data_IF_121434797821
#
_entry.id   IF_121434797821
#
_cell.length_a   1.000
_cell.length_b   1.000
_cell.length_c   1.000
_cell.angle_alpha   90.00
_cell.angle_beta   90.00
_cell.angle_gamma   90.00
#
_symmetry.space_group_name_H-M   'P 1'
#
loop_
_entity.id
_entity.type
_entity.pdbx_description
1 polymer ?
#
# COMPACT_ATOMS: atom_id res chain seq x y z
N UNK A 1 -46.97 65.00 30.85
CA UNK A 1 -45.96 64.19 31.50
C UNK A 1 -45.97 62.89 30.63
N UNK A 2 -44.96 63.15 29.73
CA UNK A 2 -44.71 62.05 28.72
C UNK A 2 -43.40 60.86 29.13
N UNK A 3 -43.76 59.82 29.33
CA UNK A 3 -42.68 59.08 29.80
C UNK A 3 -42.01 57.83 28.06
N UNK A 4 -40.46 58.70 28.22
CA UNK A 4 -40.47 57.83 27.11
C UNK A 4 -39.43 56.08 27.81
N UNK A 5 -40.54 55.12 26.95
CA UNK A 5 -39.16 54.50 27.05
C UNK A 5 -38.37 54.11 26.63
N UNK A 6 -36.96 53.50 26.85
CA UNK A 6 -35.72 53.61 26.33
C UNK A 6 -35.62 52.01 26.03
N UNK A 7 -35.76 51.41 24.25
CA UNK A 7 -35.66 50.13 23.98
C UNK A 7 -33.70 49.83 24.58
N UNK A 8 -33.57 48.96 25.38
CA UNK A 8 -32.16 48.80 25.12
C UNK A 8 -31.84 47.64 24.08
N UNK A 9 -31.80 47.43 23.06
CA UNK A 9 -31.41 46.44 22.34
C UNK A 9 -30.02 45.70 22.51
N UNK A 10 -30.46 44.51 23.38
CA UNK A 10 -29.63 43.72 23.41
C UNK A 10 -28.53 42.70 22.58
N UNK A 11 -27.76 43.26 22.26
CA UNK A 11 -26.78 42.58 21.03
C UNK A 11 -26.20 41.56 21.67
N UNK A 12 -26.35 40.70 21.63
CA UNK A 12 -26.32 39.23 22.26
C UNK A 12 -24.92 38.75 20.67
N UNK A 13 -23.86 39.56 20.73
CA UNK A 13 -22.51 38.78 20.14
C UNK A 13 -22.79 36.94 20.53
N UNK A 14 -23.07 36.57 19.30
CA UNK A 14 -22.60 35.19 19.06
C UNK A 14 -21.25 35.28 18.87
N UNK A 15 -20.33 35.12 19.93
CA UNK A 15 -19.07 34.67 19.85
C UNK A 15 -19.47 33.02 19.49
N UNK A 16 -18.51 32.66 17.96
CA UNK A 16 -18.65 31.53 17.84
C UNK A 16 -17.77 31.01 18.85
N UNK A 17 -17.64 30.15 19.65
CA UNK A 17 -17.28 29.26 20.24
C UNK A 17 -15.90 28.77 19.28
N UNK A 18 -14.39 28.71 19.75
CA UNK A 18 -13.76 28.60 18.70
C UNK A 18 -13.47 26.85 19.17
N UNK A 19 -14.13 26.35 18.10
CA UNK A 19 -13.84 24.68 18.17
C UNK A 19 -12.51 24.27 18.16
N UNK A 20 -12.22 23.30 19.57
CA UNK A 20 -11.01 23.11 20.07
C UNK A 20 -10.44 21.99 19.69
N UNK A 21 -9.39 22.46 18.86
CA UNK A 21 -8.32 21.16 18.33
C UNK A 21 -7.74 20.72 18.94
N UNK A 22 -7.41 19.66 19.50
CA UNK A 22 -6.20 19.00 20.18
C UNK A 22 -5.70 17.84 19.36
N UNK A 23 -4.13 17.68 19.42
CA UNK A 23 -3.08 17.03 18.94
C UNK A 23 -2.70 15.78 20.23
N UNK A 24 -2.67 14.26 20.14
CA UNK A 24 -2.11 14.22 21.31
C UNK A 24 -1.33 13.00 20.72
N UNK A 25 -0.12 12.69 21.10
CA UNK A 25 1.25 11.65 20.74
C UNK A 25 0.68 10.40 21.15
N UNK A 26 0.74 9.17 20.27
CA UNK A 26 0.17 7.84 20.62
C UNK A 26 1.71 7.31 21.24
N UNK A 27 2.21 6.84 22.33
CA UNK A 27 2.91 5.79 22.56
C UNK A 27 2.97 4.64 21.92
N UNK A 28 3.87 4.07 21.47
CA UNK A 28 4.15 3.47 20.30
C UNK A 28 3.63 1.71 21.47
N UNK A 29 4.15 1.83 22.60
CA UNK A 29 3.73 0.67 24.32
C UNK A 29 2.16 0.85 24.26
N UNK A 30 1.32 1.81 23.81
CA UNK A 30 0.21 2.12 24.40
C UNK A 30 -0.85 2.01 23.76
N UNK A 31 -1.17 0.21 23.68
CA UNK A 31 -2.26 -0.46 23.08
C UNK A 31 -3.35 -0.49 22.78
N UNK A 32 -4.06 1.15 23.50
CA UNK A 32 -5.63 1.62 24.01
C UNK A 32 -4.98 2.56 22.84
N UNK A 33 -4.52 3.51 23.15
CA UNK A 33 -4.03 4.29 22.13
C UNK A 33 -3.95 3.84 20.61
N UNK A 34 -3.05 3.02 20.17
CA UNK A 34 -3.04 2.43 18.87
C UNK A 34 -4.19 1.72 18.75
N UNK A 35 -4.97 1.27 19.69
CA UNK A 35 -6.31 0.57 19.43
C UNK A 35 -7.68 1.75 18.89
N UNK A 36 -7.12 2.97 19.28
CA UNK A 36 -8.08 3.91 18.73
C UNK A 36 -8.03 4.79 17.12
N UNK A 37 -6.43 4.68 17.24
CA UNK A 37 -5.39 5.04 16.13
C UNK A 37 -5.95 3.91 14.75
N UNK A 38 -5.92 3.13 14.72
CA UNK A 38 -6.24 1.97 13.95
C UNK A 38 -7.64 1.63 13.37
N UNK A 39 -8.70 1.76 14.73
CA UNK A 39 -9.98 1.75 14.74
C UNK A 39 -10.52 3.31 13.93
N UNK A 40 -10.37 4.27 14.17
CA UNK A 40 -10.54 5.89 13.41
C UNK A 40 -10.66 5.92 11.82
N UNK A 41 -9.55 4.98 11.05
CA UNK A 41 -9.97 4.52 9.89
C UNK A 41 -11.13 3.31 9.36
N UNK A 42 -11.80 2.57 10.15
CA UNK A 42 -12.46 1.46 9.99
C UNK A 42 -14.47 2.14 10.45
N UNK A 43 -14.06 3.29 10.95
CA UNK A 43 -15.57 3.89 11.41
C UNK A 43 -15.13 5.16 10.62
N UNK A 44 -14.41 5.78 10.03
CA UNK A 44 -14.47 6.82 9.49
C UNK A 44 -14.95 6.88 7.82
N UNK A 45 -14.54 5.28 7.53
CA UNK A 45 -15.10 4.36 6.24
C UNK A 45 -16.52 3.62 6.14
N UNK A 46 -17.35 3.81 7.43
CA UNK A 46 -18.20 2.81 7.51
C UNK A 46 -19.21 3.58 6.72
N UNK A 47 -19.65 2.19 5.66
CA UNK A 47 -20.49 2.64 4.88
C UNK A 47 -20.31 2.95 3.77
N UNK A 48 -18.87 3.54 3.19
CA UNK A 48 -18.50 3.45 2.11
C UNK A 48 -18.01 1.85 0.93
N UNK A 49 -18.02 1.89 -0.06
CA UNK A 49 -18.43 0.53 -0.54
C UNK A 49 -16.95 0.66 -1.30
N UNK A 50 -15.58 1.56 -0.87
CA UNK A 50 -14.87 1.28 -2.00
C UNK A 50 -13.43 0.75 -1.10
N UNK A 51 -14.09 1.51 0.34
CA UNK A 51 -12.73 1.33 0.72
C UNK A 51 -12.15 0.16 1.48
N UNK A 52 -10.73 -0.38 1.11
CA UNK A 52 -10.58 -1.68 1.50
C UNK A 52 -9.89 -1.39 2.77
N UNK A 53 -10.29 -1.79 4.38
CA UNK A 53 -9.05 -1.12 5.53
C UNK A 53 -7.90 -2.25 5.67
N UNK A 54 -7.62 -2.11 5.93
CA UNK A 54 -5.95 -2.79 6.08
C UNK A 54 -6.66 -3.64 7.36
N UNK A 55 -5.29 -4.88 7.47
CA UNK A 55 -5.95 -6.23 8.14
C UNK A 55 -5.53 -5.70 9.67
N UNK A 56 -6.19 -5.55 10.49
CA UNK A 56 -6.57 -4.74 11.92
C UNK A 56 -4.95 -5.52 12.63
N UNK A 57 -4.70 -6.75 12.24
CA UNK A 57 -3.42 -7.18 13.42
C UNK A 57 -2.33 -6.99 12.39
N UNK A 58 -2.35 -6.76 11.21
CA UNK A 58 -1.10 -6.42 10.78
C UNK A 58 -0.42 -4.86 11.11
N UNK A 59 -1.93 -3.83 11.60
CA UNK A 59 -1.73 -2.57 11.67
C UNK A 59 -0.37 -2.69 12.65
N UNK A 60 -0.83 -3.12 13.89
CA UNK A 60 -0.59 -3.64 15.31
C UNK A 60 1.24 -4.28 15.15
N UNK A 61 1.19 -5.08 14.10
CA UNK A 61 2.39 -5.92 14.22
C UNK A 61 3.33 -4.94 13.15
N UNK A 62 2.95 -3.64 11.94
CA UNK A 62 3.48 -2.78 11.78
C UNK A 62 4.28 -2.04 12.59
N UNK A 63 3.36 -1.46 13.58
CA UNK A 63 3.98 -0.30 14.76
C UNK A 63 4.32 -0.92 15.86
N UNK A 64 4.59 -2.24 15.34
CA UNK A 64 5.56 -2.63 17.45
C UNK A 64 6.77 -3.05 17.06
N UNK A 65 7.71 -2.28 17.99
CA UNK A 65 9.11 -2.46 17.83
C UNK A 65 10.02 -3.50 18.09
N UNK A 66 8.92 -4.56 18.75
CA UNK A 66 9.34 -5.98 19.19
C UNK A 66 9.17 -6.84 18.12
N UNK A 67 8.23 -6.70 16.89
CA UNK A 67 7.36 -6.99 15.73
C UNK A 67 8.33 -6.53 14.57
N UNK A 68 8.55 -5.48 14.19
CA UNK A 68 8.73 -4.76 12.78
C UNK A 68 10.52 -4.44 13.20
N UNK A 69 11.29 -4.94 12.32
CA UNK A 69 12.54 -4.97 12.22
C UNK A 69 12.95 -4.05 11.39
N UNK A 70 12.42 -3.16 11.13
CA UNK A 70 12.59 -1.48 10.32
C UNK A 70 12.86 -0.53 11.60
N UNK A 71 12.34 -1.01 12.78
CA UNK A 71 13.23 -0.08 13.87
C UNK A 71 13.87 0.13 14.23
N UNK A 72 14.68 -0.85 13.35
CA UNK A 72 16.65 -0.60 13.94
C UNK A 72 16.79 0.52 13.20
N UNK A 73 16.59 0.69 11.70
CA UNK A 73 16.66 1.76 11.09
C UNK A 73 15.84 2.86 10.64
N UNK A 74 14.76 2.72 11.28
CA UNK A 74 13.32 3.61 11.84
C UNK A 74 13.02 4.17 13.19
N UNK A 75 12.44 5.25 13.69
CA UNK A 75 11.88 5.66 14.61
C UNK A 75 10.14 6.47 13.78
N UNK A 76 9.72 6.18 14.61
CA UNK A 76 8.10 6.42 14.20
C UNK A 76 7.10 7.23 15.50
N UNK A 77 6.57 8.56 15.01
CA UNK A 77 5.69 9.30 16.05
C UNK A 77 3.54 8.45 15.52
N UNK A 78 3.22 8.85 16.70
CA UNK A 78 1.81 8.69 16.22
C UNK A 78 0.97 9.66 16.79
N UNK A 79 0.11 9.80 16.23
CA UNK A 79 -0.81 11.47 16.61
C UNK A 79 -2.49 10.95 16.14
N UNK A 80 -3.11 11.45 17.02
CA UNK A 80 -4.49 11.67 16.83
C UNK A 80 -5.05 13.32 17.19
N UNK A 81 -5.68 13.35 16.31
CA UNK A 81 -6.25 15.09 16.35
C UNK A 81 -8.18 14.76 17.03
N UNK A 82 -8.14 14.94 17.99
CA UNK A 82 -9.17 15.28 18.61
C UNK A 82 -10.38 16.96 18.32
N UNK A 83 -11.28 16.69 17.99
CA UNK A 83 -12.31 17.85 17.78
C UNK A 83 -13.33 18.02 18.79
N UNK A 84 -13.44 18.83 19.12
CA UNK A 84 -14.54 18.81 20.68
C UNK A 84 -14.55 17.39 21.33
N UNK A 85 -13.67 16.77 21.61
CA UNK A 85 -13.38 15.74 22.43
C UNK A 85 -13.70 14.74 21.57
N UNK A 86 -13.60 14.36 20.32
CA UNK A 86 -13.82 13.28 19.23
C UNK A 86 -12.91 13.26 18.43
N UNK A 87 -12.31 12.05 17.96
CA UNK A 87 -11.68 11.81 17.32
C UNK A 87 -11.64 12.28 16.11
N UNK A 88 -10.75 12.96 15.17
CA UNK A 88 -11.29 13.55 13.84
C UNK A 88 -9.80 13.45 13.14
N UNK A 89 -8.70 12.94 13.54
CA UNK A 89 -8.23 12.66 12.48
C UNK A 89 -6.79 11.61 13.17
N UNK A 90 -6.32 10.89 11.99
CA UNK A 90 -5.05 10.21 12.75
C UNK A 90 -3.86 10.59 11.73
N UNK A 91 -2.37 10.66 11.95
CA UNK A 91 -1.43 10.84 11.08
C UNK A 91 -0.04 9.81 12.15
N UNK A 92 0.89 9.14 11.26
CA UNK A 92 2.43 8.74 11.83
C UNK A 92 3.05 9.61 10.92
N UNK A 93 4.20 9.84 11.87
CA UNK A 93 5.52 10.19 10.92
C UNK A 93 6.60 9.09 11.35
N UNK A 94 7.34 9.01 10.37
CA UNK A 94 8.48 7.73 10.25
C UNK A 94 9.75 8.75 9.54
N UNK A 95 10.66 8.27 10.27
CA UNK A 95 12.15 9.24 9.71
C UNK A 95 12.58 8.11 9.73
N UNK A 96 12.45 7.36 8.72
CA UNK A 96 13.88 6.26 7.66
C UNK A 96 15.27 6.53 7.32
N UNK A 97 15.75 6.44 8.58
CA UNK A 97 17.28 7.11 8.45
C UNK A 97 18.11 6.19 7.20
N UNK A 98 17.49 4.56 7.13
CA UNK A 98 18.02 4.13 6.37
C UNK A 98 18.04 4.38 4.93
N UNK A 99 16.71 4.78 4.65
CA UNK A 99 16.35 5.31 3.46
C UNK A 99 17.13 7.23 2.96
N UNK A 100 16.94 7.50 4.09
CA UNK A 100 18.08 8.59 3.77
C UNK A 100 19.19 8.21 3.82
N UNK A 101 19.98 7.86 4.48
CA UNK A 101 21.45 7.28 4.31
C UNK A 101 21.40 6.59 2.40
N UNK A 102 20.96 6.08 2.38
CA UNK A 102 21.31 5.66 0.79
C UNK A 102 20.93 6.53 -0.20
N UNK A 103 20.13 7.05 -0.21
CA UNK A 103 19.58 8.00 -1.05
C UNK A 103 19.89 9.16 -1.18
N UNK A 104 20.62 9.97 0.00
CA UNK A 104 21.27 11.17 0.67
C UNK A 104 20.22 12.29 1.01
N UNK A 105 18.73 11.73 1.12
CA UNK A 105 17.64 12.56 1.57
C UNK A 105 17.49 12.73 2.81
N UNK A 106 17.10 14.02 3.46
CA UNK A 106 16.31 14.85 4.68
C UNK A 106 15.13 14.67 4.46
N UNK A 107 14.43 13.53 4.68
CA UNK A 107 13.19 13.68 4.38
C UNK A 107 12.38 12.60 5.83
N UNK A 108 11.25 13.13 6.34
CA UNK A 108 10.66 12.66 6.81
C UNK A 108 9.19 12.27 6.21
N UNK A 109 9.06 11.10 6.61
CA UNK A 109 7.75 10.14 5.99
C UNK A 109 6.29 10.75 6.59
N UNK A 110 5.44 10.55 6.16
CA UNK A 110 3.87 10.80 6.83
C UNK A 110 3.26 9.24 5.77
N UNK A 111 2.29 8.26 7.27
CA UNK A 111 1.47 7.35 6.31
C UNK A 111 0.57 7.66 7.40
N UNK A 112 -0.44 6.51 7.20
CA UNK A 112 -1.80 6.10 7.70
C UNK A 112 -2.12 8.10 8.50
N UNK A 113 -2.62 8.62 7.16
CA UNK A 113 -3.38 9.70 7.56
C UNK A 113 -4.38 10.28 7.54
N UNK A 114 -5.54 9.96 8.21
CA UNK A 114 -7.03 10.10 8.03
C UNK A 114 -8.01 10.95 8.32
N UNK A 115 -8.49 11.92 8.25
CA UNK A 115 -9.03 12.99 8.84
C UNK A 115 -10.48 13.42 8.16
N UNK A 116 -11.52 14.18 9.15
CA UNK A 116 -12.33 14.10 8.73
C UNK A 116 -12.41 15.10 7.72
N UNK A 117 -13.70 15.74 7.01
CA UNK A 117 -13.51 16.98 6.05
C UNK A 117 -13.64 18.10 7.02
N UNK A 118 -12.33 18.61 7.31
CA UNK A 118 -12.32 19.72 8.53
C UNK A 118 -10.52 20.26 7.83
N UNK A 119 -10.19 20.62 7.28
CA UNK A 119 -8.88 21.38 7.06
C UNK A 119 -7.90 22.03 8.18
N UNK A 120 -8.88 22.57 8.79
CA UNK A 120 -8.36 23.02 10.59
C UNK A 120 -7.77 21.90 11.40
N UNK A 121 -8.32 20.86 11.08
CA UNK A 121 -7.88 19.16 12.02
C UNK A 121 -6.06 18.85 10.72
N UNK A 122 -6.22 18.88 9.56
CA UNK A 122 -5.24 18.30 8.72
C UNK A 122 -3.84 19.41 9.20
N UNK A 123 -4.02 20.47 9.40
CA UNK A 123 -3.20 21.75 9.58
C UNK A 123 -2.39 21.10 10.95
N UNK A 124 -3.67 20.83 12.10
CA UNK A 124 -2.85 20.49 13.29
C UNK A 124 -2.28 19.40 13.68
N UNK A 125 -2.51 18.75 12.73
CA UNK A 125 -1.82 16.86 12.62
C UNK A 125 -0.60 17.12 11.88
N UNK A 126 -0.25 18.09 10.68
CA UNK A 126 0.71 18.31 10.37
C UNK A 126 1.58 19.02 10.79
N UNK A 127 0.84 20.02 12.04
CA UNK A 127 2.21 20.98 12.22
C UNK A 127 2.95 20.46 13.71
N UNK A 128 2.21 18.75 13.80
CA UNK A 128 3.23 17.96 15.22
C UNK A 128 4.59 17.37 14.03
N UNK A 129 4.19 16.82 12.81
CA UNK A 129 5.07 16.55 11.87
C UNK A 129 6.04 17.76 11.27
N UNK A 130 5.65 18.81 11.44
CA UNK A 130 6.79 20.04 10.64
C UNK A 130 7.53 19.90 12.05
N UNK A 131 6.87 20.15 12.89
CA UNK A 131 7.37 20.23 14.45
C UNK A 131 8.65 19.25 14.54
N UNK A 132 8.49 17.77 14.62
CA UNK A 132 9.48 16.64 14.39
C UNK A 132 10.34 16.80 13.16
N UNK A 133 10.28 17.25 12.05
CA UNK A 133 10.91 17.22 10.94
C UNK A 133 11.84 18.39 11.49
N UNK A 134 11.72 19.73 11.49
CA UNK A 134 12.74 20.19 11.82
C UNK A 134 13.57 20.05 13.56
N UNK A 135 12.75 19.21 14.28
CA UNK A 135 14.02 18.68 15.16
C UNK A 135 15.06 17.66 14.86
N UNK A 136 14.84 16.99 13.46
CA UNK A 136 15.55 16.07 12.97
C UNK A 136 16.55 16.91 11.92
N UNK A 137 16.23 18.08 11.41
CA UNK A 137 16.90 18.56 10.50
C UNK A 137 16.62 18.63 9.29
N UNK A 138 15.05 17.87 9.11
CA UNK A 138 14.59 17.70 7.92
C UNK A 138 14.23 18.26 6.66
N UNK A 139 14.41 18.46 5.54
CA UNK A 139 14.19 19.40 4.35
C UNK A 139 12.61 19.22 3.83
N UNK A 140 12.21 18.15 3.66
CA UNK A 140 10.78 17.64 3.46
C UNK A 140 10.09 16.34 4.32
N UNK A 141 9.21 16.98 4.12
CA UNK A 141 8.24 15.85 4.70
C UNK A 141 7.35 15.06 3.19
N UNK A 142 7.32 14.16 3.17
CA UNK A 142 6.83 12.94 1.68
C UNK A 142 5.72 12.19 2.66
N UNK A 143 5.19 11.59 1.16
CA UNK A 143 4.09 10.36 1.86
C UNK A 143 2.68 10.52 1.08
N UNK A 144 1.73 9.87 1.34
CA UNK A 144 2.09 8.58 1.99
C UNK A 144 3.49 7.74 2.19
N UNK A 145 3.43 7.39 2.43
CA UNK A 145 5.13 6.10 2.55
C UNK A 145 5.42 5.63 4.14
N UNK A 146 4.78 4.24 4.13
CA UNK A 146 5.47 3.63 5.55
C UNK A 146 6.97 3.33 5.23
N UNK A 147 6.77 2.01 6.37
CA UNK A 147 8.69 1.67 6.48
C UNK A 147 9.58 0.84 5.19
N UNK A 148 8.39 0.65 4.54
CA UNK A 148 9.06 -0.22 3.10
C UNK A 148 7.81 0.09 2.18
N UNK A 149 8.43 -0.48 0.67
CA UNK A 149 7.67 -0.75 -0.68
C UNK A 149 6.82 -1.77 -0.82
N UNK A 150 6.77 -2.38 0.70
CA UNK A 150 5.56 -3.18 0.58
C UNK A 150 4.29 -3.24 1.55
N UNK A 151 4.89 -2.02 1.86
CA UNK A 151 3.26 -1.27 2.58
C UNK A 151 2.70 -0.39 1.58
N UNK A 152 1.31 -0.25 1.95
CA UNK A 152 0.94 0.73 0.96
C UNK A 152 1.55 2.29 0.64
N UNK A 153 1.06 2.53 -0.25
CA UNK A 153 2.45 4.16 -0.89
C UNK A 153 1.02 4.96 -1.38
N UNK A 154 1.30 6.22 -1.78
CA UNK A 154 0.77 7.01 -2.34
C UNK A 154 -0.89 7.48 -1.67
N UNK A 155 -1.43 8.37 -1.80
CA UNK A 155 -2.67 8.82 -1.52
C UNK A 155 -3.31 9.24 -3.07
N UNK A 156 -4.77 7.97 -2.58
CA UNK A 156 -5.77 8.11 -3.77
C UNK A 156 -6.10 9.66 -4.48
N UNK A 157 -5.75 9.88 -5.78
CA UNK A 157 -6.11 11.25 -6.32
C UNK A 157 -7.45 11.33 -7.34
N UNK A 158 -7.28 9.99 -7.73
CA UNK A 158 -8.14 9.37 -8.98
C UNK A 158 -8.52 7.84 -8.66
N UNK A 159 -10.16 8.04 -9.81
CA UNK A 159 -10.65 7.04 -9.22
C UNK A 159 -11.33 6.66 -7.79
N UNK A 160 -11.46 7.56 -7.69
CA UNK A 160 -12.61 7.26 -6.32
C UNK A 160 -13.44 6.59 -6.28
N UNK A 161 -14.56 5.89 -7.12
CA UNK A 161 -15.70 5.83 -7.72
C UNK A 161 -15.20 3.83 -7.69
N UNK A 162 -13.89 3.30 -7.24
CA UNK A 162 -13.42 2.30 -7.71
C UNK A 162 -13.06 1.30 -6.31
N UNK A 163 -13.02 -0.02 -6.67
CA UNK A 163 -12.76 -0.43 -5.21
C UNK A 163 -11.40 -0.73 -5.11
N UNK A 164 -10.76 0.03 -3.74
CA UNK A 164 -9.21 -0.10 -3.17
C UNK A 164 -9.02 -2.24 -2.90
N UNK A 165 -7.88 -2.10 -3.76
CA UNK A 165 -7.14 -3.56 -3.64
C UNK A 165 -6.39 -3.31 -2.06
N UNK A 166 -6.56 -4.41 -1.40
CA UNK A 166 -5.33 -4.96 -0.14
C UNK A 166 -4.26 -3.89 -0.12
N UNK A 167 -3.28 -3.50 -1.39
CA UNK A 167 -1.88 -2.71 -0.89
C UNK A 167 -2.70 -1.71 -1.39
N UNK A 168 -3.47 -1.21 -1.53
CA UNK A 168 -3.91 0.36 -1.80
C UNK A 168 -4.45 1.51 -0.61
N UNK A 169 -3.81 2.38 -0.52
CA UNK A 169 -4.86 3.38 0.04
C UNK A 169 -5.70 4.07 -0.29
N UNK A 170 -7.29 4.08 0.29
CA UNK A 170 -8.29 4.84 -0.01
C UNK A 170 -8.58 5.98 0.60
N UNK A 171 -8.66 7.11 0.35
CA UNK A 171 -9.63 8.05 0.61
C UNK A 171 -10.35 9.03 0.27
N UNK A 172 -11.05 9.87 0.43
CA UNK A 172 -11.97 10.84 0.63
C UNK A 172 -11.21 11.75 -0.33
N UNK A 173 -12.22 12.18 -1.79
CA UNK A 173 -11.57 13.84 -2.78
C UNK A 173 -11.05 14.57 -2.07
N UNK A 174 -11.37 15.15 -0.63
CA UNK A 174 -11.46 16.61 -0.07
C UNK A 174 -9.65 15.99 0.29
N UNK A 175 -9.07 15.15 0.42
CA UNK A 175 -7.89 15.02 1.08
C UNK A 175 -6.94 15.40 0.11
N UNK A 176 -7.06 15.62 -1.48
CA UNK A 176 -6.37 16.20 -2.52
C UNK A 176 -6.48 17.77 -2.20
N UNK A 177 -7.98 18.26 -1.91
CA UNK A 177 -7.98 19.65 -1.52
C UNK A 177 -6.93 20.29 -0.09
N UNK A 178 -7.26 19.55 0.58
CA UNK A 178 -6.32 19.72 2.03
C UNK A 178 -4.83 19.79 1.94
N UNK A 179 -4.56 18.78 1.19
CA UNK A 179 -2.80 18.80 0.61
C UNK A 179 -2.72 20.36 0.22
N UNK A 180 -3.20 20.65 -1.40
CA UNK A 180 -2.97 21.21 -2.09
C UNK A 180 -3.37 23.11 -1.49
N UNK A 181 -4.03 22.84 -0.02
CA UNK A 181 -3.93 23.76 0.61
C UNK A 181 -2.78 24.09 1.77
N UNK A 182 -2.81 22.83 1.86
CA UNK A 182 -1.33 22.84 2.85
C UNK A 182 0.21 23.64 2.01
N UNK A 183 -0.11 23.44 0.83
CA UNK A 183 0.94 23.93 -0.26
C UNK A 183 1.81 22.43 -0.76
N UNK A 184 1.32 21.69 -0.69
CA UNK A 184 1.92 20.05 -0.90
C UNK A 184 2.61 20.33 -2.37
N UNK A 185 3.63 19.32 -3.16
CA UNK A 185 3.71 19.13 -3.99
C UNK A 185 3.71 18.04 -5.14
N UNK A 186 3.62 17.13 -5.93
CA UNK A 186 3.62 16.74 -6.63
C UNK A 186 5.42 15.90 -6.57
N UNK A 187 5.76 15.05 -5.61
CA UNK A 187 6.79 13.82 -6.06
C UNK A 187 6.75 12.67 -6.86
N UNK A 188 5.93 12.04 -6.76
CA UNK A 188 5.89 11.05 -8.15
C UNK A 188 4.30 10.04 -7.38
N UNK A 189 3.70 9.82 -9.17
CA UNK A 189 2.21 9.44 -9.31
C UNK A 189 2.73 7.70 -9.40
N UNK A 190 1.88 6.91 -9.08
CA UNK A 190 1.46 5.70 -9.56
C UNK A 190 -0.06 5.11 -9.74
N UNK A 191 0.62 4.52 -11.27
CA UNK A 191 -0.77 4.18 -11.68
C UNK A 191 -1.28 2.81 -11.54
N UNK A 192 -2.51 2.48 -11.16
CA UNK A 192 -3.42 1.20 -11.55
C UNK A 192 -3.80 0.34 -12.27
N UNK A 193 -3.52 -0.57 -12.95
CA UNK A 193 -4.09 -0.58 -14.20
C UNK A 193 -5.18 -1.92 -14.10
N UNK A 194 -6.09 -1.71 -15.02
CA UNK A 194 -7.50 -3.07 -15.03
C UNK A 194 -7.40 -3.69 -15.96
N UNK A 195 -6.91 -4.90 -16.31
CA UNK A 195 -6.38 -5.85 -17.63
C UNK A 195 -7.70 -6.49 -17.37
N UNK A 196 -8.44 -7.06 -18.51
CA UNK A 196 -9.53 -8.17 -18.62
C UNK A 196 -8.58 -9.67 -19.39
N UNK A 197 -8.72 -10.54 -18.19
CA UNK A 197 -8.23 -11.73 -19.44
C UNK A 197 -9.16 -12.17 -20.42
N UNK A 198 -8.36 -12.58 -21.29
CA UNK A 198 -8.79 -12.94 -22.62
C UNK A 198 -8.62 -14.75 -22.08
N UNK A 199 -10.63 -14.92 -22.02
CA UNK A 199 -10.88 -16.21 -21.98
C UNK A 199 -10.27 -17.57 -22.89
N UNK A 200 -10.06 -17.40 -23.80
CA UNK A 200 -9.38 -18.02 -25.21
C UNK A 200 -7.80 -17.91 -24.58
N UNK A 201 -7.22 -17.06 -23.93
CA UNK A 201 -5.39 -16.82 -23.84
C UNK A 201 -5.26 -16.11 -24.71
N UNK A 202 -3.81 -15.96 -24.80
CA UNK A 202 -2.87 -15.06 -25.62
C UNK A 202 -2.18 -16.26 -26.48
N UNK A 203 -2.44 -16.86 -27.89
CA UNK A 203 -1.38 -17.81 -28.45
C UNK A 203 -0.05 -17.28 -28.55
N UNK A 204 0.07 -15.92 -28.61
CA UNK A 204 1.36 -14.96 -29.03
C UNK A 204 2.24 -15.63 -28.07
N UNK A 205 1.80 -15.25 -26.60
CA UNK A 205 2.34 -15.18 -25.48
C UNK A 205 3.05 -16.49 -25.16
N UNK A 206 1.88 -17.55 -24.84
CA UNK A 206 1.85 -18.94 -25.43
C UNK A 206 2.95 -19.14 -25.68
N UNK A 207 3.09 -19.25 -27.40
CA UNK A 207 4.28 -19.29 -27.98
C UNK A 207 5.71 -18.73 -27.56
N UNK A 208 5.67 -17.36 -27.63
CA UNK A 208 6.88 -16.99 -27.51
C UNK A 208 7.42 -17.81 -25.88
N UNK A 209 6.60 -17.86 -24.55
CA UNK A 209 6.72 -18.60 -23.58
C UNK A 209 7.45 -19.79 -23.63
N UNK A 210 7.12 -20.64 -24.43
CA UNK A 210 7.55 -21.77 -24.96
C UNK A 210 8.75 -21.58 -26.02
N UNK A 211 8.78 -20.96 -26.64
CA UNK A 211 10.06 -20.80 -27.30
C UNK A 211 10.85 -20.23 -26.01
N UNK A 212 10.84 -19.46 -25.80
CA UNK A 212 11.88 -18.68 -24.48
C UNK A 212 12.72 -19.92 -23.26
N UNK A 213 11.77 -20.43 -23.16
CA UNK A 213 11.89 -21.89 -22.32
C UNK A 213 12.30 -22.79 -23.01
N UNK A 214 12.39 -23.02 -24.58
CA UNK A 214 13.08 -24.43 -24.85
C UNK A 214 14.47 -23.20 -25.51
N UNK A 215 14.76 -22.47 -25.80
CA UNK A 215 15.87 -21.94 -26.05
C UNK A 215 17.17 -21.63 -24.78
N UNK A 216 16.55 -21.37 -23.89
CA UNK A 216 17.34 -21.09 -22.72
C UNK A 216 17.12 -21.68 -21.11
N UNK A 217 16.77 -22.94 -22.06
CA UNK A 217 16.78 -24.50 -20.96
C UNK A 217 15.83 -24.19 -19.55
N UNK A 218 14.96 -23.32 -19.41
CA UNK A 218 14.08 -23.03 -18.19
C UNK A 218 13.40 -23.78 -18.05
N UNK A 219 13.17 -23.62 -16.82
CA UNK A 219 11.94 -24.41 -16.15
C UNK A 219 10.75 -23.50 -15.37
N UNK A 220 9.29 -23.73 -15.09
CA UNK A 220 8.57 -23.18 -14.38
C UNK A 220 8.32 -24.59 -13.01
N UNK A 221 8.77 -24.01 -12.09
CA UNK A 221 8.42 -24.40 -10.43
C UNK A 221 7.07 -25.19 -10.40
N UNK A 222 6.74 -26.29 -10.52
CA UNK A 222 5.37 -26.62 -9.91
C UNK A 222 5.25 -26.26 -8.72
N UNK A 223 4.72 -25.21 -8.46
CA UNK A 223 4.25 -24.50 -7.17
C UNK A 223 3.45 -25.63 -6.05
N UNK A 224 2.83 -26.24 -6.85
CA UNK A 224 1.49 -26.84 -6.50
C UNK A 224 2.09 -28.76 -5.44
N UNK A 225 3.00 -28.74 -6.74
CA UNK A 225 3.93 -30.28 -6.19
C UNK A 225 4.48 -29.79 -4.80
N UNK A 226 5.44 -28.54 -5.06
CA UNK A 226 6.47 -28.62 -3.64
C UNK A 226 6.08 -28.01 -2.41
N UNK A 227 4.40 -27.26 -2.79
CA UNK A 227 3.44 -26.80 -1.26
C UNK A 227 3.09 -28.19 -0.82
N UNK A 228 2.57 -29.49 -1.59
CA UNK A 228 2.38 -30.33 -0.75
C UNK A 228 3.46 -31.41 -0.16
N UNK A 229 4.87 -31.57 -1.26
CA UNK A 229 5.68 -32.71 -1.03
C UNK A 229 7.11 -32.10 0.43
N UNK A 230 7.56 -31.17 -0.26
CA UNK A 230 8.62 -30.54 0.63
C UNK A 230 7.97 -28.93 0.51
N UNK A 231 7.85 -28.20 1.53
CA UNK A 231 7.54 -27.04 1.90
C UNK A 231 8.43 -26.23 2.30
N UNK A 232 9.76 -27.20 2.68
CA UNK A 232 10.80 -26.19 3.39
C UNK A 232 11.63 -25.83 1.79
N UNK A 233 11.75 -26.61 0.85
CA UNK A 233 12.41 -26.22 -0.62
C UNK A 233 11.78 -24.92 -1.12
N UNK A 234 10.07 -25.27 -0.88
CA UNK A 234 9.58 -24.19 -1.63
C UNK A 234 9.97 -22.91 -0.60
N UNK A 235 9.73 -23.20 0.76
CA UNK A 235 10.45 -21.90 1.40
C UNK A 235 11.77 -21.27 0.63
N UNK A 236 13.22 -21.89 0.36
CA UNK A 236 14.07 -21.71 -0.38
C UNK A 236 14.27 -20.68 -1.54
N UNK A 237 12.81 -21.44 -2.53
CA UNK A 237 13.02 -20.66 -3.66
C UNK A 237 11.59 -18.96 -3.11
N UNK A 238 10.84 -19.28 -2.47
CA UNK A 238 10.57 -18.11 -1.95
C UNK A 238 11.23 -16.65 -1.70
N UNK A 239 12.43 -17.77 -0.86
CA UNK A 239 13.23 -16.36 -0.34
C UNK A 239 14.41 -16.17 -1.15
N UNK A 240 15.07 -16.87 -2.78
CA UNK A 240 14.99 -16.69 -3.66
C UNK A 240 13.93 -15.24 -4.76
N UNK A 241 12.85 -15.61 -4.97
CA UNK A 241 11.97 -14.52 -5.09
C UNK A 241 11.74 -13.68 -4.26
N UNK A 242 11.76 -13.03 -3.41
CA UNK A 242 12.42 -11.96 -2.26
C UNK A 242 13.69 -11.43 -2.53
N UNK A 243 14.82 -12.25 -2.88
CA UNK A 243 16.37 -11.08 -3.19
C UNK A 243 15.87 -11.17 -4.55
N UNK A 244 15.21 -11.15 -5.42
CA UNK A 244 15.14 -10.42 -6.97
C UNK A 244 14.12 -9.57 -6.89
N UNK A 245 13.21 -9.42 -5.97
CA UNK A 245 12.35 -8.24 -5.12
C UNK A 245 13.25 -7.35 -5.11
N UNK A 246 13.89 -7.59 -4.21
CA UNK A 246 15.39 -6.48 -3.55
C UNK A 246 15.82 -5.58 -4.71
N UNK A 247 16.56 -6.27 -5.09
CA UNK A 247 17.20 -6.20 -6.24
C UNK A 247 16.86 -5.32 -7.43
N UNK A 248 15.24 -6.18 -8.54
CA UNK A 248 14.35 -5.34 -9.24
C UNK A 248 14.22 -3.96 -8.29
N UNK A 249 13.70 -3.49 -7.34
CA UNK A 249 12.94 -2.94 -6.80
C UNK A 249 14.21 -1.91 -6.62
N UNK A 250 14.93 -2.18 -5.64
CA UNK A 250 16.18 -1.41 -5.03
C UNK A 250 16.64 0.16 -6.03
N UNK A 251 16.57 0.50 -7.59
CA UNK A 251 16.73 1.71 -7.93
C UNK A 251 15.27 2.45 -7.88
N UNK A 252 14.50 2.28 -7.36
CA UNK A 252 12.79 2.66 -7.26
C UNK A 252 12.81 3.77 -6.43
N UNK A 253 11.70 4.92 -6.43
CA UNK A 253 12.07 5.67 -5.66
C UNK A 253 11.10 5.18 -4.05
N UNK A 254 11.59 5.63 -2.86
CA UNK A 254 11.76 5.05 -1.66
C UNK A 254 11.79 3.77 -1.03
N UNK A 255 11.95 2.59 -2.47
CA UNK A 255 12.64 1.31 -1.86
C UNK A 255 13.73 1.55 -1.01
N UNK A 256 13.58 0.24 0.36
CA UNK A 256 14.93 0.20 1.12
C UNK A 256 14.55 -1.44 1.48
N UNK A 257 15.70 -1.75 1.01
CA UNK A 257 16.02 -3.39 0.70
C UNK A 257 15.43 -4.38 1.99
N UNK A 258 14.69 -4.96 2.64
CA UNK A 258 14.37 -5.96 3.00
C UNK A 258 15.68 -7.00 3.99
N UNK A 259 15.78 -7.13 5.54
CA UNK A 259 16.60 -7.78 5.74
C UNK A 259 15.92 -9.21 5.78
N UNK A 260 16.93 -10.06 6.05
CA UNK A 260 16.28 -11.55 6.19
C UNK A 260 15.08 -12.07 7.14
N UNK A 261 15.54 -10.91 8.43
CA UNK A 261 13.95 -11.40 9.40
C UNK A 261 12.58 -10.60 8.83
N UNK A 262 12.83 -9.73 7.89
CA UNK A 262 11.64 -8.90 7.18
C UNK A 262 11.37 -9.77 5.85
N UNK A 263 12.25 -10.70 5.26
CA UNK A 263 12.05 -11.55 3.88
C UNK A 263 11.45 -13.00 4.81
N UNK A 264 11.28 -13.37 6.09
CA UNK A 264 10.69 -14.20 6.43
C UNK A 264 9.06 -14.37 6.61
N UNK A 265 8.72 -13.19 7.09
CA UNK A 265 8.16 -12.59 7.63
C UNK A 265 7.04 -12.06 6.29
N UNK A 266 7.58 -11.57 5.23
CA UNK A 266 6.87 -11.43 3.78
C UNK A 266 6.40 -13.26 3.62
N UNK A 267 7.63 -13.87 3.43
CA UNK A 267 7.20 -15.71 3.42
C UNK A 267 5.75 -16.44 3.58
N UNK A 268 6.00 -15.78 5.20
CA UNK A 268 4.41 -16.30 6.28
C UNK A 268 3.41 -15.95 5.46
N UNK A 269 3.35 -14.53 5.26
CA UNK A 269 2.21 -13.48 4.62
C UNK A 269 1.95 -14.52 3.30
N UNK A 270 3.12 -14.19 2.25
CA UNK A 270 2.71 -15.28 1.14
C UNK A 270 1.87 -16.55 0.96
N UNK A 271 2.67 -17.32 2.06
CA UNK A 271 2.08 -18.73 2.56
C UNK A 271 0.28 -18.85 2.69
N UNK A 272 -0.14 -17.67 3.31
CA UNK A 272 -1.19 -17.44 3.40
C UNK A 272 -2.73 -17.20 2.78
N UNK A 273 -1.88 -16.86 1.37
CA UNK A 273 -2.49 -16.38 0.09
C UNK A 273 -2.10 -16.90 -0.93
N UNK A 274 -1.04 -18.07 -0.92
CA UNK A 274 -0.63 -18.65 -1.82
C UNK A 274 -1.83 -19.83 -2.38
N UNK A 275 -2.23 -18.88 -3.86
CA UNK A 275 -2.70 -19.79 -5.24
C UNK A 275 -1.87 -20.30 -6.11
N UNK A 276 -1.46 -21.62 -5.86
CA UNK A 276 -0.03 -21.88 -6.99
C UNK A 276 -0.59 -21.60 -8.34
N UNK A 277 -1.84 -21.91 -8.87
CA UNK A 277 -2.21 -21.25 -10.29
C UNK A 277 -1.61 -19.60 -10.42
N UNK A 278 -1.93 -18.89 -9.50
CA UNK A 278 -1.35 -17.51 -9.30
C UNK A 278 -0.17 -16.90 -8.94
N UNK A 279 0.99 -18.27 -9.22
CA UNK A 279 2.50 -17.99 -8.73
C UNK A 279 3.21 -18.39 -9.73
N UNK A 280 4.22 -17.82 -10.77
CA UNK A 280 5.23 -17.83 -11.40
C UNK A 280 6.21 -17.94 -11.29
N UNK A 281 7.27 -19.19 -10.84
CA UNK A 281 8.57 -19.03 -10.65
C UNK A 281 9.74 -19.44 -11.74
N UNK A 282 10.62 -18.98 -12.10
CA UNK A 282 11.31 -19.49 -13.68
C UNK A 282 12.57 -19.97 -12.58
N UNK A 283 12.92 -21.17 -12.87
CA UNK A 283 14.32 -21.86 -12.49
C UNK A 283 15.13 -21.73 -14.13
N UNK A 284 16.52 -21.99 -13.58
CA UNK A 284 17.30 -22.45 -14.25
C UNK A 284 18.44 -23.15 -13.67
N UNK A 285 19.10 -24.09 -14.06
CA UNK A 285 19.51 -25.00 -13.16
C UNK A 285 19.73 -24.51 -11.31
N UNK A 286 18.50 -24.93 -10.97
CA UNK A 286 17.74 -24.94 -9.82
C UNK A 286 17.95 -23.77 -9.42
N UNK A 287 17.79 -22.49 -9.54
CA UNK A 287 17.96 -21.18 -9.15
C UNK A 287 16.77 -20.37 -9.31
N UNK A 288 15.93 -20.00 -9.03
CA UNK A 288 15.08 -19.09 -9.44
C UNK A 288 15.88 -17.13 -10.08
N UNK A 289 15.55 -17.20 -11.28
CA UNK A 289 15.68 -16.65 -12.18
C UNK A 289 15.01 -15.31 -12.26
N UNK A 290 13.35 -15.82 -12.61
CA UNK A 290 12.45 -14.90 -12.55
C UNK A 290 11.00 -15.34 -11.55
N UNK A 291 10.05 -14.34 -11.37
CA UNK A 291 9.11 -15.06 -10.66
C UNK A 291 8.14 -13.66 -10.67
N UNK A 292 6.52 -14.12 -10.99
CA UNK A 292 5.54 -13.28 -11.02
C UNK A 292 4.61 -13.54 -9.74
N UNK A 293 3.93 -12.96 -9.36
CA UNK A 293 3.04 -13.54 -7.78
C UNK A 293 1.87 -12.34 -7.77
N UNK A 294 0.49 -12.98 -7.76
CA UNK A 294 -0.73 -12.40 -7.60
C UNK A 294 -1.60 -12.98 -6.31
N UNK A 295 -2.48 -12.56 -6.10
CA UNK A 295 -3.60 -13.04 -4.85
C UNK A 295 -4.53 -12.76 -5.85
N UNK A 296 -5.83 -13.38 -5.22
CA UNK A 296 -6.93 -13.21 -5.10
C UNK A 296 -7.90 -11.60 -4.39
N UNK A 297 -8.65 -11.05 -5.48
CA UNK A 297 -8.73 -9.73 -4.57
C UNK A 297 -9.44 -10.11 -2.98
N UNK A 298 -9.03 -9.19 -2.75
CA UNK A 298 -9.91 -9.79 -0.80
C UNK A 298 -10.42 -8.56 -0.26
N UNK A 299 -10.59 -7.69 -0.76
CA UNK A 299 -11.16 -6.06 -0.61
C UNK A 299 -12.65 -6.67 0.16
N UNK A 300 -13.42 -7.40 -0.06
CA UNK A 300 -14.56 -7.85 0.27
C UNK A 300 -14.42 -8.37 1.74
N UNK A 301 -13.51 -9.35 1.80
CA UNK A 301 -13.13 -9.44 2.98
C UNK A 301 -12.72 -8.73 3.91
N UNK A 302 -11.83 -7.95 4.01
CA UNK A 302 -11.33 -6.55 4.79
C UNK A 302 -13.35 -5.66 4.85
N UNK A 303 -13.62 -5.39 4.13
CA UNK A 303 -14.69 -4.59 4.24
C UNK A 303 -15.71 -5.25 5.32
N UNK A 304 -16.14 -6.29 4.72
CA UNK A 304 -17.04 -7.25 5.64
C UNK A 304 -16.52 -7.63 6.86
N UNK A 305 -15.66 -8.12 7.11
CA UNK A 305 -14.23 -8.02 8.25
C UNK A 305 -14.23 -6.83 9.08
N UNK A 306 -13.86 -5.77 8.11
CA UNK A 306 -13.17 -4.45 9.42
C UNK A 306 -12.65 -4.55 9.23
N UNK A 307 -11.37 -5.00 8.48
CA UNK A 307 -10.12 -5.50 8.65
C UNK A 307 -9.70 -6.60 9.77
N UNK A 308 -10.77 -7.61 10.00
CA UNK A 308 -10.48 -8.83 10.57
C UNK A 308 -11.28 -9.70 9.43
N UNK A 309 -10.01 -11.49 9.82
CA UNK A 309 -10.63 -12.59 9.07
C UNK A 309 -11.88 -13.21 9.98
N UNK A 310 -10.91 -13.31 11.13
CA UNK A 310 -12.41 -13.43 12.49
C UNK A 310 -12.90 -12.22 13.29
N UNK A 311 -14.42 -12.85 13.45
CA UNK A 311 -15.34 -14.29 12.75
C UNK A 311 -15.89 -13.75 11.44
N UNK A 312 -16.22 -12.60 11.07
CA UNK A 312 -17.25 -12.15 9.99
C UNK A 312 -16.12 -11.98 8.41
N UNK A 313 -14.81 -11.75 8.28
CA UNK A 313 -14.65 -12.15 7.25
C UNK A 313 -13.98 -13.72 7.20
N UNK A 314 -14.47 -15.11 7.62
CA UNK A 314 -13.90 -15.91 7.00
C UNK A 314 -14.89 -16.47 6.28
N UNK A 315 -15.81 -16.96 6.14
CA UNK A 315 -16.85 -16.64 4.61
C UNK A 315 -16.37 -16.00 3.39
N UNK A 316 -16.27 -14.76 3.38
CA UNK A 316 -15.79 -14.22 2.54
C UNK A 316 -14.23 -14.28 1.85
N UNK A 317 -13.17 -14.83 2.91
CA UNK A 317 -12.41 -15.35 2.96
C UNK A 317 -11.75 -16.34 2.41
N UNK A 318 -12.69 -17.75 2.22
CA UNK A 318 -12.60 -18.91 1.93
C UNK A 318 -13.86 -18.77 0.30
N UNK A 319 -14.49 -17.99 0.25
CA UNK A 319 -15.22 -17.25 -1.43
C UNK A 319 -13.89 -16.68 -2.24
N UNK A 320 -13.47 -16.05 -1.65
CA UNK A 320 -11.96 -15.04 -2.43
C UNK A 320 -11.08 -16.16 -2.90
N UNK A 321 -10.20 -17.07 -2.24
CA UNK A 321 -9.99 -17.87 -2.17
C UNK A 321 -10.24 -19.18 -3.28
N UNK A 322 -11.42 -19.52 -3.25
CA UNK A 322 -12.31 -20.46 -3.86
C UNK A 322 -12.56 -19.92 -5.26
N UNK A 323 -13.31 -19.02 -5.73
CA UNK A 323 -14.21 -18.46 -6.51
C UNK A 323 -13.20 -17.10 -6.83
N UNK A 324 -12.27 -16.85 -7.87
CA UNK A 324 -11.06 -16.11 -7.75
C UNK A 324 -11.93 -14.77 -9.24
N UNK A 325 -12.67 -14.19 -8.85
CA UNK A 325 -13.00 -13.24 -10.15
C UNK A 325 -12.26 -12.15 -10.52
N UNK A 326 -11.58 -11.78 -9.60
CA UNK A 326 -10.86 -10.69 -10.07
C UNK A 326 -9.02 -11.33 -9.08
N UNK A 327 -8.03 -10.64 -9.68
CA UNK A 327 -6.80 -11.23 -9.41
C UNK A 327 -5.94 -10.21 -8.73
N UNK A 328 -5.47 -9.65 -8.03
CA UNK A 328 -4.21 -8.51 -7.45
C UNK A 328 -2.85 -8.82 -8.14
N UNK A 329 -2.42 -8.19 -8.96
CA UNK A 329 -0.55 -8.66 -9.28
C UNK A 329 0.07 -7.40 -7.68
N UNK A 330 0.23 -8.82 -7.57
CA UNK A 330 1.44 -8.10 -6.10
C UNK A 330 2.62 -7.72 -6.98
N UNK A 331 3.89 -8.75 -7.07
CA UNK A 331 4.95 -8.42 -7.68
C UNK A 331 5.34 -9.36 -8.81
N UNK A 332 6.19 -8.45 -9.73
CA UNK A 332 7.38 -9.25 -10.55
C UNK A 332 8.94 -9.16 -10.79
N UNK A 333 9.56 -10.39 -10.73
CA UNK A 333 10.97 -9.60 -10.50
C UNK A 333 11.88 -10.47 -11.58
N UNK A 334 12.70 -10.16 -12.82
CA UNK A 334 13.78 -11.14 -13.20
C UNK A 334 14.72 -10.66 -12.38
N UNK A 335 16.16 -11.15 -12.69
CA UNK A 335 17.37 -11.16 -12.28
C UNK A 335 18.10 -10.24 -13.59
N UNK A 336 18.72 -9.28 -12.98
CA UNK A 336 19.82 -8.41 -14.09
C UNK A 336 20.23 -9.39 -15.08
N UNK A 337 21.14 -10.75 -14.98
CA UNK A 337 21.14 -11.63 -16.02
C UNK A 337 20.28 -11.99 -16.83
N UNK A 338 19.12 -12.07 -16.94
CA UNK A 338 18.16 -12.77 -17.79
C UNK A 338 17.18 -12.07 -18.09
N UNK A 339 17.31 -10.18 -17.90
CA UNK A 339 16.20 -9.40 -17.91
C UNK A 339 15.81 -9.00 -19.67
N UNK A 340 17.02 -9.47 -20.41
CA UNK A 340 16.57 -9.15 -21.75
C UNK A 340 16.47 -10.49 -22.31
N UNK A 341 16.05 -11.78 -21.51
CA UNK A 341 15.90 -13.00 -21.91
C UNK A 341 14.52 -13.52 -22.78
N UNK A 342 13.60 -12.22 -22.30
CA UNK A 342 12.11 -12.98 -22.76
C UNK A 342 11.76 -14.16 -21.70
N UNK A 343 11.99 -13.78 -20.20
CA UNK A 343 11.64 -14.51 -19.15
C UNK A 343 10.35 -13.72 -18.57
N UNK A 344 9.84 -12.98 -19.06
CA UNK A 344 8.89 -12.15 -19.05
C UNK A 344 7.78 -12.55 -19.51
N UNK A 345 7.75 -13.41 -20.62
CA UNK A 345 7.02 -13.70 -21.87
C UNK A 345 6.66 -15.13 -21.19
N UNK A 346 7.36 -16.32 -20.42
CA UNK A 346 6.90 -17.27 -19.35
C UNK A 346 6.23 -17.05 -18.53
N UNK A 347 6.47 -16.13 -17.52
CA UNK A 347 6.07 -15.53 -16.71
C UNK A 347 4.49 -15.40 -17.09
N UNK A 348 4.33 -14.24 -17.63
CA UNK A 348 3.18 -14.05 -18.28
C UNK A 348 2.28 -15.11 -19.20
N UNK A 349 2.72 -16.15 -19.63
CA UNK A 349 2.22 -17.05 -20.13
C UNK A 349 1.59 -18.05 -19.27
N UNK A 350 2.17 -18.27 -18.31
CA UNK A 350 2.02 -19.00 -16.91
C UNK A 350 1.26 -18.74 -16.44
N UNK A 351 1.69 -16.99 -16.01
CA UNK A 351 0.12 -16.59 -15.03
C UNK A 351 -1.48 -16.62 -15.91
N UNK A 352 -1.36 -16.37 -17.54
CA UNK A 352 -2.57 -15.98 -17.99
C UNK A 352 -3.07 -17.68 -18.35
N UNK A 353 -2.68 -18.76 -17.68
CA UNK A 353 -2.76 -19.88 -18.32
C UNK A 353 -3.70 -20.50 -16.42
N UNK A 354 -2.54 -19.83 -15.46
CA UNK A 354 -3.67 -19.59 -14.27
C UNK A 354 -4.85 -19.30 -13.81
N UNK A 355 -4.74 -18.07 -14.35
CA UNK A 355 -6.40 -16.93 -14.22
C UNK A 355 -7.30 -17.61 -15.08
N UNK A 356 -7.14 -17.90 -16.53
CA UNK A 356 -7.79 -18.59 -17.16
C UNK A 356 -8.42 -20.13 -16.40
N UNK A 357 -7.49 -20.93 -15.69
CA UNK A 357 -8.01 -22.19 -14.91
C UNK A 357 -9.25 -21.75 -13.79
N UNK A 358 -8.68 -20.03 -13.18
CA UNK A 358 -9.78 -20.08 -11.88
C UNK A 358 -10.63 -19.34 -12.51
N UNK A 359 -11.01 -19.20 -13.89
CA UNK A 359 -12.48 -17.95 -14.19
C UNK A 359 -12.18 -16.91 -13.87
N UNK A 360 -9.99 -16.22 -13.92
CA UNK A 360 -10.38 -14.72 -13.52
C UNK A 360 -10.99 -14.62 -14.44
N UNK A 361 -11.80 -13.20 -14.06
CA UNK A 361 -12.34 -12.55 -15.22
C UNK A 361 -11.61 -10.95 -15.54
N UNK A 362 -10.88 -10.06 -14.73
CA UNK A 362 -10.29 -9.30 -14.54
C UNK A 362 -8.62 -9.64 -13.55
N UNK A 363 -7.41 -9.03 -13.89
CA UNK A 363 -6.47 -8.45 -13.66
C UNK A 363 -6.17 -6.85 -13.30
N UNK A 364 -6.18 -6.73 -11.61
CA UNK A 364 -5.77 -5.21 -11.23
C UNK A 364 -4.28 -5.54 -11.07
N UNK A 365 -3.62 -4.63 -11.63
CA UNK A 365 -2.06 -4.32 -11.38
C UNK A 365 -1.87 -3.44 -9.73
N UNK A 366 -1.13 -3.40 -9.07
CA UNK A 366 -0.85 -3.14 -8.03
C UNK A 366 -0.41 -1.64 -8.37
N UNK A 367 -0.33 -0.35 -7.32
CA UNK A 367 0.19 0.76 -7.95
C UNK A 367 1.69 0.61 -8.31
N UNK A 368 2.00 0.91 -9.84
CA UNK A 368 3.14 1.52 -10.81
C UNK A 368 3.59 2.70 -11.09
N UNK A 369 4.73 2.99 -10.78
CA UNK A 369 5.54 4.16 -10.86
C UNK A 369 5.31 4.42 -11.77
N UNK A 370 4.63 6.08 -11.97
CA UNK A 370 4.34 6.60 -13.63
C UNK A 370 5.91 6.48 -14.73
N UNK A 371 6.64 6.68 -13.77
CA UNK A 371 8.11 6.68 -14.60
C UNK A 371 8.76 5.33 -14.58
N UNK A 372 8.16 4.02 -14.23
CA UNK A 372 8.80 2.57 -14.76
C UNK A 372 7.99 2.54 -16.18
N UNK A 373 9.19 2.38 -17.13
CA UNK A 373 8.42 2.41 -18.45
C UNK A 373 8.91 0.43 -18.65
N UNK A 374 9.07 -0.06 -18.05
CA UNK A 374 9.28 -1.20 -17.97
C UNK A 374 8.17 -1.80 -17.51
N UNK A 375 7.51 -1.65 -16.60
CA UNK A 375 6.16 -2.50 -16.26
C UNK A 375 5.06 -1.44 -16.65
N UNK A 376 4.99 -0.26 -17.02
CA UNK A 376 4.17 0.30 -17.91
C UNK A 376 4.10 -0.46 -19.20
N UNK A 377 5.01 -0.79 -19.59
CA UNK A 377 4.73 -1.23 -21.51
C UNK A 377 4.20 -2.52 -21.43
N UNK A 378 4.15 -3.60 -20.51
CA UNK A 378 4.08 -4.85 -19.95
C UNK A 378 2.89 -5.21 -20.50
N UNK A 379 1.46 -3.86 -19.86
CA UNK A 379 0.36 -4.45 -20.04
C UNK A 379 -0.45 -3.96 -21.81
N UNK A 380 0.38 -2.84 -22.72
CA UNK A 380 -0.40 -2.00 -23.37
C UNK A 380 -0.59 -3.08 -24.81
N UNK A 381 -0.68 -4.16 -24.64
CA UNK A 381 -1.36 -4.96 -25.53
C UNK A 381 -2.74 -6.13 -25.05
N UNK A 382 -2.74 -5.61 -24.17
CA UNK A 382 -3.94 -5.69 -22.90
C UNK A 382 -4.86 -5.05 -22.80
N UNK A 383 -5.32 -3.98 -23.61
CA UNK A 383 -5.87 -2.77 -23.58
C UNK A 383 -5.73 -2.60 -22.19
N UNK A 384 -5.27 -1.74 -21.40
CA UNK A 384 -5.42 -1.77 -20.36
C UNK A 384 -6.03 -0.37 -19.83
N UNK A 385 -6.92 -0.25 -18.86
CA UNK A 385 -7.88 0.53 -18.31
C UNK A 385 -6.84 1.39 -17.02
N UNK A 386 -7.05 2.34 -16.92
CA UNK A 386 -6.27 3.22 -15.44
C UNK A 386 -7.08 3.64 -14.59
N UNK A 387 -7.52 2.59 -13.79
CA UNK A 387 -8.26 2.51 -13.22
C UNK A 387 -8.46 3.45 -12.02
N UNK A 388 -7.14 3.59 -10.96
CA UNK A 388 -6.93 4.66 -10.04
C UNK A 388 -5.41 4.98 -10.37
N UNK A 389 -5.33 6.09 -9.47
CA UNK A 389 -3.58 6.98 -9.06
C UNK A 389 -3.75 7.56 -8.01
N UNK A 390 -2.23 7.13 -7.52
CA UNK A 390 -2.02 7.22 -6.18
C UNK A 390 -0.61 8.35 -5.97
N UNK A 391 -1.06 9.60 -5.17
CA UNK A 391 0.44 10.49 -5.37
C UNK A 391 1.39 10.37 -4.46
N UNK A 392 2.46 10.08 -4.30
CA UNK A 392 3.32 11.11 -3.16
C UNK A 392 3.24 12.26 -2.85
N UNK A 393 3.05 13.12 -1.93
CA UNK A 393 3.06 14.12 -1.80
C UNK A 393 4.45 15.16 -1.17
N UNK A 394 5.07 15.86 -1.43
CA UNK A 394 6.32 16.85 -0.77
C UNK A 394 5.75 17.79 0.26
N UNK A 395 6.21 18.26 1.12
CA UNK A 395 6.00 19.03 2.10
C UNK A 395 7.28 19.70 2.07
N UNK A 396 7.72 21.40 1.78
CA UNK A 396 8.82 21.77 2.34
C UNK A 396 8.94 22.16 3.52
N UNK A 397 9.92 22.15 3.99
CA UNK A 397 10.52 22.53 5.83
C UNK A 397 11.46 23.08 5.80
N UNK A 398 10.62 24.65 6.39
CA UNK A 398 11.78 25.62 6.60
C UNK A 398 12.64 25.32 7.75
N UNK A 399 14.04 25.71 8.21
CA UNK A 399 14.75 25.58 8.64
C UNK A 399 14.15 26.04 10.45
N UNK A 400 14.58 25.30 10.89
CA UNK A 400 14.25 26.43 12.65
C UNK A 400 15.30 27.42 12.62
N UNK A 401 14.56 28.52 12.76
CA UNK A 401 15.00 29.72 13.03
C UNK A 401 16.41 29.84 14.57
#
# INVERSE_FOLDING_TARGET
MCARKILVTDKRRHVKEKKMIEVKEISLDDKKGKKKFFKFLIDLYKGNPYACPNLYMDEFAEFDPAVNDAFRFADCRMFLAYKDGKIAGRIAGIWHRGANEKFGYKQLRFTRFDVIDDFEVTKALFAELYKWAQELGMDEIIGPMSFSDLNEEGMLIDGFDKDSTYIEIYNHPYYVEHMEKLGAYKVVDWNCLRIAVPPEGDARIARLGKAVQEKNGYEVLDVKYWLKHDKKKLSDYIMQCLDILDECYAPLYGVSPLNEKQKRREMDTIYQVLIPELAAVILKDDKVIAYGFMMPAVNEVMQKGKGRIFPSGIIPFIKAMTHVEVADMMSIGITQEHNNNGAVALILSHCLEGLIKLGVKYLETGPMLENNRHINNLWRNYNPELVKRHRCWGLKVEPKE
#
